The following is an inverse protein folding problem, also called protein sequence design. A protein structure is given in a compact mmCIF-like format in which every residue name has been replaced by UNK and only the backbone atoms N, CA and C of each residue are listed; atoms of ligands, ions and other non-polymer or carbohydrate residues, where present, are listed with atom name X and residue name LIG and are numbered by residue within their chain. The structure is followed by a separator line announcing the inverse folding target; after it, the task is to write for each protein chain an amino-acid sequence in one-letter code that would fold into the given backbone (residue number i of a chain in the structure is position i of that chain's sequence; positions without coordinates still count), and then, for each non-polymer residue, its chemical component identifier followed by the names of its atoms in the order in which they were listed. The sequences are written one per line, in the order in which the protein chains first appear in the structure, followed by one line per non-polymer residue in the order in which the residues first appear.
data_IF_010434310008
#
_entry.id   IF_010434310008
#
_cell.length_a   1.000
_cell.length_b   1.000
_cell.length_c   1.000
_cell.angle_alpha   90.00
_cell.angle_beta   90.00
_cell.angle_gamma   90.00
#
_symmetry.space_group_name_H-M   'P 1'
#
loop_
_entity.id
_entity.type
_entity.pdbx_description
1 polymer ?
#
# COMPACT_ATOMS: atom_id res chain seq x y z
N UNK A 1 17.95 8.35 -11.02
CA UNK A 1 16.36 8.45 -11.83
C UNK A 1 15.91 10.28 -10.49
N UNK A 2 15.03 10.45 -10.35
CA UNK A 2 14.45 11.50 -9.85
C UNK A 2 14.54 11.18 -8.25
N UNK A 3 15.01 11.62 -7.64
CA UNK A 3 15.27 11.77 -6.11
C UNK A 3 14.39 12.94 -5.15
N UNK A 4 13.75 12.19 -4.23
CA UNK A 4 12.98 13.33 -3.27
C UNK A 4 13.93 14.37 -2.50
N UNK A 5 13.62 15.77 -3.13
CA UNK A 5 14.15 17.48 -2.25
C UNK A 5 14.36 17.74 -1.04
N UNK A 6 12.74 17.52 -1.21
CA UNK A 6 11.90 18.35 0.43
C UNK A 6 11.45 17.17 0.75
N UNK A 7 11.71 17.32 2.06
CA UNK A 7 10.48 16.49 3.08
C UNK A 7 8.94 16.38 3.05
N UNK A 8 8.39 17.56 3.10
CA UNK A 8 7.54 18.26 3.38
C UNK A 8 6.64 18.18 1.89
N UNK A 9 7.05 18.37 1.19
CA UNK A 9 6.72 19.05 -0.29
C UNK A 9 7.02 17.48 -1.23
N UNK A 10 5.86 17.20 -2.07
CA UNK A 10 6.19 16.85 -3.45
C UNK A 10 6.90 17.15 -4.44
N UNK A 11 8.36 17.21 -4.30
CA UNK A 11 9.19 17.94 -4.88
C UNK A 11 10.14 16.47 -5.18
N UNK A 12 10.97 16.67 -6.19
CA UNK A 12 11.46 15.51 -6.89
C UNK A 12 12.45 16.31 -7.46
N UNK A 13 14.46 15.86 -7.92
CA UNK A 13 14.71 16.86 -8.58
C UNK A 13 15.99 15.43 -9.35
N UNK A 14 16.23 15.87 -10.68
CA UNK A 14 17.21 15.00 -11.69
C UNK A 14 17.97 15.60 -11.92
N UNK A 15 19.27 15.16 -11.98
CA UNK A 15 20.58 16.27 -12.58
C UNK A 15 20.22 16.53 -14.20
N UNK A 16 19.64 15.25 -14.64
CA UNK A 16 19.68 15.31 -15.95
C UNK A 16 18.05 15.92 -16.68
N UNK A 17 17.35 16.97 -15.69
CA UNK A 17 16.44 17.28 -15.94
C UNK A 17 16.42 18.70 -15.05
N UNK A 18 16.57 19.85 -16.02
CA UNK A 18 16.45 21.34 -16.18
C UNK A 18 15.70 21.72 -17.29
N UNK A 19 14.35 22.43 -16.25
CA UNK A 19 13.69 23.37 -17.12
C UNK A 19 14.10 24.20 -18.47
N UNK A 20 14.11 23.89 -19.49
CA UNK A 20 14.35 24.96 -20.67
C UNK A 20 15.89 23.80 -21.10
N UNK A 21 16.08 22.90 -20.36
CA UNK A 21 17.72 23.00 -21.03
C UNK A 21 17.63 20.94 -21.50
N UNK A 22 16.81 20.74 -22.69
CA UNK A 22 16.67 19.45 -23.38
C UNK A 22 17.44 18.72 -23.48
N UNK A 23 18.77 19.41 -24.13
CA UNK A 23 19.82 18.70 -23.77
C UNK A 23 20.26 17.79 -23.39
N UNK A 24 19.97 17.70 -21.20
CA UNK A 24 20.65 17.02 -20.54
C UNK A 24 19.28 15.70 -20.24
N UNK A 25 18.01 15.56 -21.28
CA UNK A 25 17.43 14.50 -20.77
C UNK A 25 17.79 13.03 -22.14
N UNK A 26 19.04 13.20 -22.86
CA UNK A 26 19.83 12.31 -23.20
C UNK A 26 20.15 11.23 -21.88
N UNK A 27 20.54 12.06 -21.08
CA UNK A 27 20.84 11.26 -19.84
C UNK A 27 20.11 10.93 -18.94
N UNK A 28 18.47 10.69 -19.26
CA UNK A 28 17.59 9.85 -18.08
C UNK A 28 17.01 9.00 -19.56
N UNK A 29 17.71 7.62 -18.58
CA UNK A 29 17.00 6.23 -19.45
C UNK A 29 16.50 5.88 -18.67
N UNK A 30 15.42 4.95 -19.17
CA UNK A 30 14.31 4.17 -18.86
C UNK A 30 15.36 2.99 -18.24
N UNK A 31 15.49 2.47 -16.76
CA UNK A 31 15.21 1.45 -16.38
C UNK A 31 15.42 0.65 -17.58
N UNK A 32 16.38 -0.98 -17.76
CA UNK A 32 15.89 -2.06 -18.68
C UNK A 32 15.17 -2.84 -17.65
N UNK A 33 13.89 -3.51 -18.05
CA UNK A 33 13.27 -4.27 -17.06
C UNK A 33 14.53 -5.40 -16.41
N UNK A 34 14.55 -5.90 -15.91
CA UNK A 34 15.61 -7.12 -15.43
C UNK A 34 14.89 -7.89 -15.25
N UNK A 35 14.54 -8.91 -16.38
CA UNK A 35 14.14 -10.55 -16.24
C UNK A 35 14.91 -10.83 -15.76
N UNK A 36 14.43 -10.75 -14.01
CA UNK A 36 15.36 -11.81 -13.15
C UNK A 36 14.51 -13.11 -12.93
N UNK A 37 14.10 -13.45 -14.45
CA UNK A 37 13.92 -15.23 -14.31
C UNK A 37 13.58 -15.72 -15.23
N UNK A 38 15.00 -17.04 -15.57
CA UNK A 38 15.28 -17.30 -17.16
C UNK A 38 13.84 -18.27 -17.69
N UNK A 39 13.59 -17.73 -18.76
CA UNK A 39 12.74 -18.68 -19.99
C UNK A 39 13.24 -18.66 -20.98
N UNK A 40 13.74 -19.33 -22.34
CA UNK A 40 13.86 -19.03 -23.31
C UNK A 40 12.67 -19.56 -23.92
N UNK A 41 12.67 -18.46 -25.07
CA UNK A 41 12.66 -18.98 -26.95
C UNK A 41 11.36 -18.49 -27.49
N UNK A 42 11.92 -17.80 -28.48
CA UNK A 42 11.28 -17.54 -29.64
C UNK A 42 10.30 -15.89 -30.29
N UNK A 43 10.98 -15.02 -30.53
CA UNK A 43 10.87 -14.71 -31.55
C UNK A 43 9.23 -14.47 -32.44
N UNK A 44 8.97 -13.53 -33.50
CA UNK A 44 9.09 -11.90 -33.93
C UNK A 44 7.96 -11.31 -34.33
N UNK A 45 7.46 -10.08 -33.85
CA UNK A 45 6.32 -9.33 -34.36
C UNK A 45 6.55 -8.29 -34.08
N UNK A 46 6.20 -7.38 -34.92
CA UNK A 46 6.22 -5.91 -34.57
C UNK A 46 4.73 -5.17 -34.76
N UNK A 47 4.66 -4.57 -33.69
CA UNK A 47 3.00 -3.84 -33.70
C UNK A 47 3.27 -2.70 -32.29
N UNK A 48 2.85 -1.66 -32.23
CA UNK A 48 2.97 -0.65 -30.83
C UNK A 48 1.77 -1.36 -30.21
N UNK A 49 1.30 -2.49 -29.35
CA UNK A 49 0.62 -2.92 -28.57
C UNK A 49 0.53 -1.82 -27.22
N UNK A 50 -0.49 -1.01 -27.71
CA UNK A 50 -1.26 -0.68 -27.04
C UNK A 50 -2.14 -1.80 -25.87
N UNK A 51 -1.12 -1.50 -24.50
CA UNK A 51 -1.21 -2.94 -23.66
C UNK A 51 0.22 -3.14 -22.80
N UNK A 52 1.00 -1.79 -22.19
CA UNK A 52 1.42 -2.00 -20.90
C UNK A 52 0.82 -0.86 -20.41
N UNK A 53 -0.50 -0.97 -19.58
CA UNK A 53 -0.50 0.02 -18.24
C UNK A 53 0.63 -1.20 -17.38
N UNK A 54 1.38 -0.16 -16.84
CA UNK A 54 2.19 -0.83 -15.59
C UNK A 54 0.86 -0.92 -14.32
N UNK A 55 1.47 -2.41 -15.04
CA UNK A 55 -0.20 -2.82 -13.27
C UNK A 55 0.95 -2.59 -12.25
N UNK A 56 0.41 -1.81 -11.54
CA UNK A 56 0.76 -0.57 -10.29
C UNK A 56 -0.27 -1.58 -9.24
N UNK A 57 0.27 -2.58 -9.33
CA UNK A 57 -1.32 -3.21 -8.41
C UNK A 57 -1.60 -4.64 -7.63
N UNK A 58 -0.24 -5.18 -7.81
CA UNK A 58 -0.40 -7.11 -7.17
C UNK A 58 0.45 -6.82 -5.92
N UNK A 59 1.36 -5.95 -5.45
CA UNK A 59 2.35 -6.31 -4.67
C UNK A 59 1.93 -5.67 -3.51
N UNK A 60 1.55 -4.64 -3.28
CA UNK A 60 0.65 -3.83 -2.49
C UNK A 60 -0.77 -3.84 -1.98
N UNK A 61 -0.95 -4.17 -2.59
CA UNK A 61 -2.41 -4.37 -2.39
C UNK A 61 -3.20 -5.93 -1.54
N UNK A 62 -2.22 -6.74 -1.70
CA UNK A 62 -2.44 -8.57 -1.49
C UNK A 62 -1.75 -8.13 0.02
N UNK A 63 -0.44 -7.17 0.66
CA UNK A 63 -0.43 -6.85 1.59
C UNK A 63 -1.29 -6.13 2.62
N UNK A 64 -1.98 -5.41 2.10
CA UNK A 64 -2.76 -4.23 2.27
C UNK A 64 -3.98 -5.05 3.23
N UNK A 65 -4.25 -5.84 1.87
CA UNK A 65 -5.47 -7.03 2.63
C UNK A 65 -5.58 -7.81 3.37
N UNK A 66 -4.13 -8.04 3.77
CA UNK A 66 -4.13 -9.56 4.82
C UNK A 66 -3.84 -8.04 5.91
N UNK A 67 -3.01 -7.10 5.77
CA UNK A 67 -3.03 -6.08 7.25
C UNK A 67 -4.71 -5.95 7.84
N UNK A 68 -5.34 -5.26 6.64
CA UNK A 68 -7.15 -5.29 7.04
C UNK A 68 -7.39 -6.72 7.83
N UNK A 69 -7.15 -7.85 7.04
CA UNK A 69 -7.58 -8.78 7.62
C UNK A 69 -7.28 -9.34 9.56
N UNK A 70 -5.81 -8.26 9.55
CA UNK A 70 -5.43 -8.99 10.80
C UNK A 70 -6.19 -7.72 11.80
N UNK A 71 -6.18 -6.49 11.19
CA UNK A 71 -6.38 -5.51 12.20
C UNK A 71 -8.33 -5.37 12.26
N UNK A 72 -8.71 -6.01 11.75
CA UNK A 72 -10.59 -6.58 11.30
C UNK A 72 -10.40 -7.35 12.92
N UNK A 73 -9.45 -8.94 12.65
CA UNK A 73 -9.88 -9.59 13.48
C UNK A 73 -9.69 -9.05 15.12
N UNK A 74 -8.78 -8.23 15.68
CA UNK A 74 -7.92 -7.54 16.55
C UNK A 74 -9.23 -6.67 16.99
N UNK A 75 -10.04 -6.06 16.07
CA UNK A 75 -11.27 -5.13 16.87
C UNK A 75 -12.26 -6.09 16.63
N UNK A 76 -12.22 -6.78 16.12
CA UNK A 76 -13.91 -7.67 16.37
C UNK A 76 -13.26 -8.25 18.18
N UNK A 77 -12.17 -8.62 18.30
CA UNK A 77 -12.08 -9.84 19.49
C UNK A 77 -12.08 -9.08 20.60
N UNK A 78 -11.64 -7.20 20.58
CA UNK A 78 -11.28 -6.39 21.08
C UNK A 78 -13.34 -6.38 21.19
N UNK A 79 -14.07 -6.11 20.08
CA UNK A 79 -15.57 -5.83 20.32
C UNK A 79 -16.42 -6.77 21.32
N UNK A 80 -15.80 -8.19 20.94
CA UNK A 80 -16.82 -9.29 22.16
C UNK A 80 -15.84 -8.68 23.24
N UNK A 81 -14.76 -8.76 23.49
CA UNK A 81 -14.07 -8.14 25.11
C UNK A 81 -14.90 -7.56 25.66
N UNK A 82 -14.95 -6.28 25.07
CA UNK A 82 -16.31 -4.87 26.04
C UNK A 82 -17.19 -5.23 26.09
N UNK A 83 -18.10 -6.01 24.81
CA UNK A 83 -19.70 -6.44 25.04
C UNK A 83 -19.65 -7.29 26.24
N UNK A 84 -18.25 -8.13 26.85
CA UNK A 84 -18.36 -9.08 28.13
C UNK A 84 -18.50 -7.88 29.27
N UNK A 85 -17.51 -7.19 28.93
CA UNK A 85 -16.98 -6.40 30.02
C UNK A 85 -18.26 -5.27 30.33
N UNK A 86 -18.98 -5.04 29.48
CA UNK A 86 -20.76 -4.48 29.47
C UNK A 86 -21.85 -5.33 30.24
N UNK A 87 -21.83 -6.32 29.55
CA UNK A 87 -22.94 -7.00 30.35
C UNK A 87 -22.40 -7.70 32.20
N UNK A 88 -20.95 -8.21 32.24
CA UNK A 88 -20.88 -7.98 33.90
C UNK A 88 -20.36 -6.93 34.75
N UNK A 89 -20.63 -5.70 34.23
CA UNK A 89 -21.01 -4.50 34.85
C UNK A 89 -22.31 -4.16 34.68
N UNK A 90 -23.18 -4.60 34.08
CA UNK A 90 -24.68 -4.12 34.03
C UNK A 90 -25.19 -4.94 35.27
N UNK A 91 -24.75 -5.99 35.10
CA UNK A 91 -25.39 -7.37 36.09
C UNK A 91 -25.15 -7.20 37.74
N UNK A 92 -23.32 -6.17 37.74
CA UNK A 92 -23.05 -5.69 39.11
C UNK A 92 -24.00 -5.08 39.12
N UNK A 93 -24.36 -3.61 38.67
CA UNK A 93 -25.75 -2.58 38.86
C UNK A 93 -26.45 -3.17 39.40
N UNK A 94 -27.30 -3.87 38.54
CA UNK A 94 -28.30 -4.55 38.86
C UNK A 94 -28.70 -5.58 40.31
N UNK A 95 -27.11 -5.76 40.62
CA UNK A 95 -27.26 -6.71 42.11
C UNK A 95 -27.10 -5.22 43.14
N UNK A 96 -26.67 -4.16 42.96
CA UNK A 96 -26.13 -3.65 43.85
C UNK A 96 -27.69 -2.45 43.99
N UNK A 97 -28.66 -2.27 42.76
CA UNK A 97 -30.04 -1.67 42.52
C UNK A 97 -30.98 -2.94 43.76
N UNK A 98 -30.47 -4.06 43.24
CA UNK A 98 -31.80 -4.92 44.47
C UNK A 98 -30.79 -4.56 45.77
N UNK A 99 -30.10 -4.54 46.18
CA UNK A 99 -29.91 -4.56 48.00
C UNK A 99 -29.88 -2.93 48.08
N UNK A 100 -30.40 -1.97 47.70
CA UNK A 100 -30.89 -0.76 47.70
C UNK A 100 -31.94 -0.34 47.98
N UNK A 101 -32.93 -1.16 47.56
CA UNK A 101 -34.32 -1.04 47.89
C UNK A 101 -34.94 -2.38 48.51
#
# INVERSE_FOLDING_TARGET
GFRKVDPDRWEFANEGFLRGQKHLLKNIYRRKPTHSHAQPQQQPGQGPSVGACVEVGKFGLEEEIERLKRDKNVLMSELVRLRQQQQSTDLELQTMGQRLQ
#
